data_IF_509695943185
#
_entry.id   IF_509695943185
#
_cell.length_a   1.000
_cell.length_b   1.000
_cell.length_c   1.000
_cell.angle_alpha   90.00
_cell.angle_beta   90.00
_cell.angle_gamma   90.00
#
_symmetry.space_group_name_H-M   'P 1'
#
loop_
_entity.id
_entity.type
_entity.pdbx_description
1 polymer ?
#
# COMPACT_ATOMS: atom_id res chain seq x y z
N UNK A 1 -12.87 -20.20 -3.91
CA UNK A 1 -14.49 -20.91 -4.05
C UNK A 1 -13.97 -22.48 -4.36
N UNK A 2 -14.22 -23.28 -3.96
CA UNK A 2 -13.69 -24.46 -3.95
C UNK A 2 -14.63 -25.62 -3.93
N UNK A 3 -14.84 -26.39 -5.53
CA UNK A 3 -15.69 -26.69 -5.93
C UNK A 3 -15.60 -28.18 -5.20
N UNK A 4 -16.54 -28.66 -4.04
CA UNK A 4 -16.93 -29.96 -3.71
C UNK A 4 -16.82 -31.30 -4.29
N UNK A 5 -16.30 -32.41 -3.87
CA UNK A 5 -16.40 -33.28 -4.05
C UNK A 5 -17.93 -33.95 -4.31
N UNK A 6 -18.42 -34.37 -5.83
CA UNK A 6 -19.45 -34.71 -5.69
C UNK A 6 -20.38 -33.70 -6.18
N UNK A 7 -20.21 -32.73 -6.56
CA UNK A 7 -20.84 -31.76 -7.61
C UNK A 7 -21.11 -31.91 -9.00
N UNK A 8 -22.20 -32.11 -9.41
CA UNK A 8 -22.45 -32.70 -10.99
C UNK A 8 -22.58 -31.46 -11.31
N UNK A 9 -22.57 -30.76 -12.70
CA UNK A 9 -22.70 -29.61 -13.51
C UNK A 9 -23.21 -30.22 -14.79
N UNK A 10 -24.41 -29.36 -15.40
CA UNK A 10 -25.06 -29.53 -16.48
C UNK A 10 -24.01 -28.78 -17.79
N UNK A 11 -24.51 -29.77 -18.85
CA UNK A 11 -23.39 -28.83 -19.85
C UNK A 11 -23.83 -27.47 -20.00
N UNK A 12 -22.74 -26.60 -20.80
CA UNK A 12 -23.28 -24.86 -20.25
C UNK A 12 -23.58 -24.91 -18.90
N UNK A 13 -23.68 -25.09 -18.06
CA UNK A 13 -23.89 -24.73 -16.43
C UNK A 13 -22.31 -23.80 -16.32
N UNK A 14 -22.51 -22.42 -15.90
CA UNK A 14 -21.15 -22.19 -15.43
C UNK A 14 -20.71 -22.23 -14.23
N UNK A 15 -19.50 -22.80 -14.09
CA UNK A 15 -18.75 -23.79 -12.81
C UNK A 15 -18.50 -22.55 -11.71
N UNK A 16 -17.92 -21.14 -12.24
CA UNK A 16 -17.27 -20.26 -11.77
C UNK A 16 -17.87 -18.80 -12.70
N UNK A 17 -18.52 -17.95 -11.71
CA UNK A 17 -18.59 -16.39 -11.99
C UNK A 17 -17.45 -15.39 -10.96
N UNK A 18 -16.74 -14.74 -12.14
CA UNK A 18 -15.87 -14.02 -11.30
C UNK A 18 -15.53 -12.80 -12.66
N UNK A 19 -15.31 -11.42 -11.73
CA UNK A 19 -14.42 -10.50 -12.29
C UNK A 19 -13.15 -10.74 -12.40
N UNK A 20 -12.17 -10.72 -12.91
CA UNK A 20 -10.71 -10.50 -12.66
C UNK A 20 -10.63 -8.48 -12.70
N UNK A 21 -10.16 -8.76 -11.34
CA UNK A 21 -9.71 -6.82 -11.20
C UNK A 21 -7.95 -7.06 -11.62
N UNK A 22 -7.84 -6.59 -12.29
CA UNK A 22 -6.79 -6.64 -13.16
C UNK A 22 -5.53 -5.06 -12.29
N UNK A 23 -6.30 -5.06 -11.13
CA UNK A 23 -5.37 -3.58 -10.51
C UNK A 23 -5.22 -2.24 -11.32
N UNK A 24 -4.83 -1.32 -11.11
CA UNK A 24 -4.42 -0.26 -12.04
C UNK A 24 -3.17 -0.22 -12.70
N UNK A 25 -2.98 0.42 -14.09
CA UNK A 25 -2.16 0.52 -14.27
C UNK A 25 -1.43 1.72 -14.42
N UNK A 26 -0.31 2.01 -14.34
CA UNK A 26 -0.12 3.76 -14.17
C UNK A 26 1.32 3.87 -14.75
N UNK A 27 1.33 5.38 -15.50
CA UNK A 27 2.76 5.34 -15.73
C UNK A 27 3.54 6.18 -14.17
N UNK A 28 5.06 5.64 -14.15
CA UNK A 28 5.71 5.49 -13.19
C UNK A 28 6.99 6.78 -13.45
N UNK A 29 6.93 7.53 -12.76
CA UNK A 29 8.11 8.46 -13.04
C UNK A 29 9.34 7.90 -12.29
N UNK A 30 10.46 7.63 -13.03
CA UNK A 30 11.70 6.77 -12.67
C UNK A 30 12.75 8.11 -12.09
N UNK A 31 12.59 8.64 -13.04
CA UNK A 31 13.76 9.83 -12.80
C UNK A 31 13.59 10.84 -11.81
N UNK A 32 12.30 11.50 -11.24
CA UNK A 32 11.96 11.90 -10.36
C UNK A 32 13.16 11.59 -8.91
N UNK A 33 12.90 10.06 -8.92
CA UNK A 33 13.75 10.51 -7.50
C UNK A 33 15.17 10.03 -7.64
N UNK A 34 15.84 9.88 -8.64
CA UNK A 34 17.51 9.91 -8.57
C UNK A 34 17.58 11.17 -8.79
N UNK A 35 16.56 12.58 -8.47
CA UNK A 35 17.77 13.61 -8.77
C UNK A 35 16.90 14.00 -7.18
N UNK A 36 15.59 13.92 -6.81
CA UNK A 36 15.18 14.71 -6.04
C UNK A 36 14.55 14.03 -4.90
N UNK A 37 15.28 12.39 -4.76
CA UNK A 37 14.60 12.13 -3.65
C UNK A 37 13.16 11.87 -4.00
N UNK A 38 12.26 10.38 -3.04
CA UNK A 38 11.43 10.64 -2.43
C UNK A 38 10.70 11.32 -1.40
N UNK A 39 9.77 11.86 -1.65
CA UNK A 39 8.84 12.49 -0.40
C UNK A 39 7.86 12.02 0.87
N UNK A 40 7.39 11.98 1.67
CA UNK A 40 6.15 11.72 2.41
C UNK A 40 5.06 11.96 1.70
N UNK A 41 4.30 11.18 2.17
CA UNK A 41 3.03 11.03 1.17
C UNK A 41 2.71 10.85 -0.71
N UNK A 42 4.20 10.70 -1.08
CA UNK A 42 4.34 10.41 -2.39
C UNK A 42 3.57 8.93 -2.82
N UNK A 43 3.35 8.79 -3.86
CA UNK A 43 2.23 7.56 -4.15
C UNK A 43 3.51 6.54 -5.13
N UNK A 44 4.30 5.77 -4.25
CA UNK A 44 5.05 5.20 -4.75
C UNK A 44 5.20 3.77 -5.65
N UNK A 45 5.58 3.24 -6.35
CA UNK A 45 5.63 2.00 -6.50
C UNK A 45 6.65 1.18 -6.67
N UNK A 46 7.04 -0.13 -5.84
CA UNK A 46 8.49 -0.67 -5.53
C UNK A 46 8.35 -2.16 -5.87
N UNK A 47 9.15 -3.17 -5.94
CA UNK A 47 9.30 -4.76 -6.37
C UNK A 47 9.21 -5.29 -5.01
N UNK A 48 8.37 -6.17 -4.66
CA UNK A 48 8.23 -7.18 -3.58
C UNK A 48 9.14 -8.07 -3.36
N UNK A 49 9.77 -8.15 -4.06
CA UNK A 49 10.73 -9.35 -3.95
C UNK A 49 11.75 -9.35 -2.92
N UNK A 50 12.29 -9.99 -1.82
CA UNK A 50 13.18 -10.23 -0.90
C UNK A 50 12.61 -9.23 0.44
N UNK A 51 11.31 -8.67 0.45
CA UNK A 51 10.48 -7.96 1.37
C UNK A 51 10.24 -9.50 2.32
N UNK A 52 10.58 -9.67 3.75
CA UNK A 52 9.77 -10.55 4.75
C UNK A 52 8.54 -10.30 4.54
N UNK A 53 7.83 -11.55 4.56
CA UNK A 53 6.68 -11.41 5.41
C UNK A 53 5.79 -10.94 3.98
N UNK A 54 5.90 -10.57 2.61
CA UNK A 54 5.47 -10.46 1.32
C UNK A 54 5.88 -12.08 0.78
N UNK A 55 4.40 -12.92 0.43
CA UNK A 55 4.59 -14.53 -0.46
C UNK A 55 4.51 -13.87 -1.26
N UNK A 56 5.82 -14.25 -2.34
CA UNK A 56 6.36 -14.25 -3.48
C UNK A 56 5.07 -14.12 -4.47
N UNK A 57 4.29 -13.88 -5.61
CA UNK A 57 3.45 -13.64 -6.34
C UNK A 57 3.30 -14.86 -7.42
N UNK A 58 2.45 -15.52 -8.13
CA UNK A 58 2.38 -16.82 -9.25
C UNK A 58 3.38 -16.98 -9.52
N UNK A 59 4.34 -17.81 -9.46
CA UNK A 59 5.29 -18.31 -10.73
C UNK A 59 6.42 -17.98 -9.52
N UNK A 60 6.48 -17.28 -8.31
CA UNK A 60 7.73 -17.06 -7.81
C UNK A 60 8.11 -15.93 -8.14
N UNK A 61 7.68 -15.29 -8.78
CA UNK A 61 7.80 -13.71 -9.49
C UNK A 61 7.45 -12.91 -8.53
N UNK A 62 8.27 -11.57 -8.82
CA UNK A 62 8.68 -9.98 -8.02
C UNK A 62 6.88 -9.59 -7.97
N UNK A 63 6.22 -9.21 -7.87
CA UNK A 63 4.65 -8.20 -7.44
C UNK A 63 5.78 -6.97 -7.58
N UNK A 64 4.69 -5.70 -8.45
CA UNK A 64 4.51 -4.45 -7.89
C UNK A 64 3.87 -3.64 -7.06
N UNK A 65 3.81 -3.30 -6.13
CA UNK A 65 2.93 -2.45 -5.14
C UNK A 65 3.13 -1.74 -5.26
N UNK A 66 1.77 -0.67 -5.22
CA UNK A 66 1.36 0.86 -5.12
C UNK A 66 1.06 1.01 -3.89
N UNK A 67 2.20 2.08 -3.09
CA UNK A 67 1.84 2.36 -1.78
C UNK A 67 1.91 3.68 -1.60
N UNK A 68 1.41 4.33 -1.07
CA UNK A 68 1.50 5.98 0.41
C UNK A 68 2.72 5.82 0.46
N UNK A 69 3.41 6.46 0.51
CA UNK A 69 4.98 6.98 1.65
C UNK A 69 4.58 7.52 2.85
N UNK A 70 4.37 6.76 3.78
CA UNK A 70 4.35 6.71 4.86
C UNK A 70 5.37 7.93 5.91
N UNK A 71 6.62 7.51 5.96
CA UNK A 71 7.75 7.67 6.11
C UNK A 71 8.91 7.73 5.45
N UNK A 72 10.27 8.35 5.60
CA UNK A 72 11.75 8.56 5.23
C UNK A 72 12.10 7.58 6.31
N UNK A 73 13.42 7.62 6.05
CA UNK A 73 14.59 6.81 6.81
C UNK A 73 15.08 7.92 7.92
N UNK A 74 15.32 7.19 9.11
CA UNK A 74 14.93 8.22 10.07
C UNK A 74 13.77 8.99 10.88
N UNK A 75 12.84 8.66 10.31
CA UNK A 75 11.72 9.08 10.78
C UNK A 75 11.02 7.95 12.06
N UNK A 76 10.04 8.34 12.88
CA UNK A 76 9.75 7.71 13.88
C UNK A 76 8.16 7.47 13.29
N UNK A 77 7.12 6.86 13.31
CA UNK A 77 5.85 6.67 12.89
C UNK A 77 4.97 6.37 14.12
N UNK A 78 3.88 7.23 14.30
CA UNK A 78 2.82 6.10 15.37
C UNK A 78 1.52 7.07 14.80
N UNK A 79 0.65 6.04 14.77
CA UNK A 79 -0.91 6.41 14.26
C UNK A 79 -1.60 6.65 16.00
N UNK A 80 -2.29 7.39 15.84
CA UNK A 80 -3.45 7.94 16.76
C UNK A 80 -5.03 7.78 16.11
N UNK A 81 -5.39 6.70 15.43
CA UNK A 81 -6.50 7.15 14.90
C UNK A 81 -7.51 8.19 15.18
N UNK A 82 -8.07 8.49 13.50
CA UNK A 82 -7.48 8.42 12.29
C UNK A 82 -6.56 9.02 11.80
N UNK A 83 -5.63 9.70 12.66
CA UNK A 83 -4.21 10.65 12.17
C UNK A 83 -2.66 9.70 11.91
N UNK A 84 -2.18 10.52 11.63
CA UNK A 84 -0.50 9.43 11.33
C UNK A 84 0.09 10.83 12.31
N UNK A 85 0.84 10.54 12.44
CA UNK A 85 2.10 10.94 13.51
C UNK A 85 3.22 11.14 12.84
N UNK A 86 4.40 11.75 12.51
CA UNK A 86 5.53 11.44 12.07
C UNK A 86 6.42 12.56 13.10
N UNK A 87 7.36 11.67 13.89
CA UNK A 87 8.34 12.74 14.33
C UNK A 87 7.57 13.29 15.78
N UNK A 88 6.76 12.35 16.03
CA UNK A 88 6.01 13.53 16.93
C UNK A 88 4.54 14.53 16.77
N UNK A 89 4.55 15.03 15.21
CA UNK A 89 3.69 15.89 15.13
C UNK A 89 2.62 15.38 13.96
N UNK A 90 1.33 15.74 14.15
CA UNK A 90 0.72 15.16 12.99
C UNK A 90 0.59 15.47 11.54
N UNK A 91 0.93 14.66 10.70
CA UNK A 91 1.69 14.85 9.48
C UNK A 91 0.13 15.51 8.64
N UNK A 92 1.19 16.78 7.93
CA UNK A 92 0.05 17.88 6.98
C UNK A 92 0.15 17.84 5.60
N UNK A 93 1.12 16.81 4.92
CA UNK A 93 0.91 16.71 3.71
C UNK A 93 -0.21 16.30 3.23
N UNK A 94 -0.68 16.80 2.23
CA UNK A 94 -2.03 16.49 1.06
C UNK A 94 -2.90 14.93 1.46
N UNK A 95 -1.57 14.34 0.46
CA UNK A 95 -1.79 12.90 0.99
C UNK A 95 -2.10 11.64 2.02
N UNK A 96 -2.02 12.17 3.20
CA UNK A 96 -2.31 11.88 4.62
C UNK A 96 -3.76 12.69 5.09
N UNK A 97 -3.68 14.23 4.68
CA UNK A 97 -4.73 14.58 5.31
C UNK A 97 -6.34 13.88 4.28
N UNK A 98 -5.85 13.90 3.32
CA UNK A 98 -7.18 13.46 1.93
C UNK A 98 -7.48 11.83 2.84
N UNK A 99 -6.75 10.71 3.21
CA UNK A 99 -6.82 9.68 4.02
C UNK A 99 -7.31 9.84 5.45
N UNK A 100 -6.73 10.99 6.28
CA UNK A 100 -7.44 11.49 7.87
C UNK A 100 -8.94 11.73 7.70
N UNK A 101 -9.40 12.53 6.61
CA UNK A 101 -10.61 13.25 6.54
C UNK A 101 -11.97 12.16 6.80
N UNK A 102 -11.86 10.93 6.56
CA UNK A 102 -12.73 9.93 6.56
C UNK A 102 -13.79 10.12 5.64
N UNK A 103 -13.31 10.56 4.44
CA UNK A 103 -14.34 11.58 3.18
C UNK A 103 -13.94 10.68 2.35
N UNK A 104 -15.46 10.64 0.92
CA UNK A 104 -14.76 9.73 0.36
C UNK A 104 -14.63 8.40 0.05
N UNK A 105 -15.19 7.96 1.12
CA UNK A 105 -14.57 5.90 1.41
C UNK A 105 -13.64 6.16 2.00
N UNK A 106 -12.81 6.79 2.46
CA UNK A 106 -11.42 7.08 3.33
C UNK A 106 -12.02 6.66 4.75
N UNK A 107 -10.89 5.74 5.58
CA UNK A 107 -11.41 5.57 6.96
C UNK A 107 -10.67 5.75 8.07
N UNK A 108 -9.41 7.09 7.69
CA UNK A 108 -8.85 7.36 8.54
C UNK A 108 -7.34 6.07 8.52
N UNK A 109 -6.16 6.75 9.09
CA UNK A 109 -5.50 5.47 9.29
C UNK A 109 -5.52 4.70 10.79
N UNK A 110 -5.51 3.63 10.58
CA UNK A 110 -6.01 2.53 11.79
C UNK A 110 -5.15 1.82 12.30
N UNK A 111 -4.97 1.39 13.60
CA UNK A 111 -4.05 0.23 14.23
C UNK A 111 -4.76 -0.82 13.86
N UNK A 112 -4.18 -1.91 13.71
CA UNK A 112 -4.72 -3.04 13.47
C UNK A 112 -4.21 -4.12 14.32
N UNK A 113 -4.89 -4.18 15.93
CA UNK A 113 -4.05 -5.01 16.98
C UNK A 113 -3.95 -6.78 16.56
N UNK A 114 -3.14 -7.48 16.48
CA UNK A 114 -3.20 -8.72 16.49
C UNK A 114 -2.34 -8.99 15.48
N UNK A 115 -2.82 -8.56 14.30
CA UNK A 115 -2.08 -8.82 13.05
C UNK A 115 -1.41 -8.27 12.28
N UNK A 116 -1.04 -6.86 13.13
CA UNK A 116 0.26 -6.37 12.68
C UNK A 116 2.13 -6.13 13.60
N UNK A 117 3.07 -6.35 12.41
CA UNK A 117 3.60 -6.22 13.67
C UNK A 117 4.07 -4.82 14.03
N UNK A 118 3.83 -4.06 13.36
CA UNK A 118 3.97 -2.28 13.91
C UNK A 118 2.67 -1.59 13.90
N UNK A 119 2.93 -0.53 14.54
CA UNK A 119 1.64 -0.09 14.69
C UNK A 119 0.57 -0.53 15.01
N UNK A 120 0.34 -1.56 15.72
CA UNK A 120 -0.90 -2.14 16.28
C UNK A 120 -1.82 -1.69 17.48
N UNK A 121 -1.27 -0.32 17.97
CA UNK A 121 -1.66 0.45 18.86
C UNK A 121 -1.68 1.96 19.31
N UNK A 122 -2.13 2.99 19.74
CA UNK A 122 -1.95 4.20 19.43
C UNK A 122 -0.95 4.62 20.54
N UNK A 123 0.41 3.88 21.26
CA UNK A 123 1.24 4.13 21.74
C UNK A 123 2.41 3.64 21.03
N UNK A 124 2.62 2.50 20.06
CA UNK A 124 3.12 1.92 19.37
C UNK A 124 3.68 2.82 18.50
N UNK A 125 5.20 2.82 17.77
CA UNK A 125 5.84 3.87 17.33
C UNK A 125 6.69 2.77 16.34
N UNK A 126 7.18 2.80 15.45
CA UNK A 126 8.29 2.36 14.40
C UNK A 126 8.79 3.60 13.75
N UNK A 127 10.50 3.28 14.19
CA UNK A 127 11.39 4.20 13.82
C UNK A 127 12.01 3.42 12.51
N UNK A 128 11.91 4.32 11.76
CA UNK A 128 12.63 3.55 10.41
C UNK A 128 13.85 3.95 9.75
N UNK A 129 14.41 2.61 9.78
CA UNK A 129 16.20 2.11 9.10
C UNK A 129 16.02 2.97 7.80
N UNK A 130 17.45 3.32 7.95
CA UNK A 130 18.52 3.89 6.87
C UNK A 130 18.24 2.74 5.74
N UNK A 131 18.16 3.68 4.30
CA UNK A 131 18.07 2.72 3.21
C UNK A 131 16.23 2.50 3.22
N UNK A 132 15.52 2.62 4.28
CA UNK A 132 14.31 1.89 4.41
C UNK A 132 13.06 2.88 4.10
N UNK A 133 11.95 2.37 3.08
CA UNK A 133 10.70 3.38 3.49
C UNK A 133 9.59 2.49 4.68
N UNK A 134 8.70 3.06 4.66
CA UNK A 134 7.59 2.67 5.14
C UNK A 134 5.98 2.97 4.69
N UNK A 135 5.51 2.02 4.05
CA UNK A 135 4.33 1.81 3.10
C UNK A 135 2.86 2.26 3.75
N UNK A 136 2.22 3.34 3.36
CA UNK A 136 1.31 2.88 3.86
C UNK A 136 -0.27 2.92 2.58
N UNK A 137 -0.97 2.10 3.27
CA UNK A 137 -2.34 2.12 2.02
C UNK A 137 -3.67 3.27 2.31
N UNK A 138 -4.20 3.66 1.44
CA UNK A 138 -4.76 4.50 1.59
C UNK A 138 -6.09 4.04 2.04
N UNK A 139 -6.78 2.75 1.31
CA UNK A 139 -7.21 1.97 1.84
C UNK A 139 -7.27 1.39 3.65
N UNK A 140 -6.67 1.74 4.72
CA UNK A 140 -5.70 1.75 5.95
C UNK A 140 -6.98 0.52 6.48
N UNK A 141 -8.02 0.09 6.51
CA UNK A 141 -8.51 -0.71 6.89
C UNK A 141 -8.41 -2.07 6.41
N UNK A 142 -8.18 -1.81 5.02
CA UNK A 142 -7.97 -3.55 4.21
C UNK A 142 -6.51 -3.15 3.14
N UNK A 143 -5.60 -2.79 3.80
CA UNK A 143 -4.28 -2.61 3.05
C UNK A 143 -3.22 -3.93 3.96
N UNK A 144 -2.85 -4.51 2.84
CA UNK A 144 -1.29 -5.17 3.32
C UNK A 144 -0.75 -4.34 2.75
N UNK A 145 0.50 -3.69 4.18
CA UNK A 145 1.40 -2.91 3.96
C UNK A 145 2.55 -3.16 5.00
N UNK A 146 2.97 -1.83 5.04
CA UNK A 146 4.54 -1.80 5.75
C UNK A 146 3.71 -2.36 7.71
N UNK A 147 2.46 -1.99 8.22
CA UNK A 147 2.34 -2.82 9.40
C UNK A 147 2.28 -4.12 9.60
N UNK A 148 2.42 -4.68 8.22
CA UNK A 148 2.13 -6.42 8.32
C UNK A 148 3.87 -6.66 8.42
N UNK A 149 4.20 -6.07 7.09
CA UNK A 149 5.50 -6.72 6.72
C UNK A 149 6.70 -5.87 6.56
N UNK A 150 6.48 -4.88 7.12
CA UNK A 150 7.23 -3.81 7.39
C UNK A 150 8.35 -2.55 6.24
N UNK A 151 9.48 -3.11 6.28
CA UNK A 151 9.92 -1.59 5.32
C UNK A 151 10.76 -2.15 4.30
N UNK A 152 9.89 -1.09 2.95
CA UNK A 152 10.45 -1.39 1.76
C UNK A 152 11.96 -0.70 1.57
N UNK A 153 13.16 -1.58 1.26
CA UNK A 153 14.13 -1.11 0.98
C UNK A 153 14.36 -0.73 0.00
N UNK A 154 14.83 0.78 -0.34
CA UNK A 154 15.65 1.46 -1.31
C UNK A 154 15.60 0.94 -2.47
N UNK A 155 16.37 -0.20 -2.23
CA UNK A 155 16.72 -0.82 -4.23
C UNK A 155 15.24 -1.55 -4.70
N UNK A 156 14.30 -1.63 -4.12
CA UNK A 156 13.02 -2.23 -4.56
C UNK A 156 12.19 -0.96 -4.94
N UNK A 157 12.77 0.64 -4.84
CA UNK A 157 12.25 1.06 -5.32
C UNK A 157 11.68 1.34 -7.04
N UNK A 158 10.71 1.58 -7.51
CA UNK A 158 10.85 1.56 -8.74
C UNK A 158 10.38 2.97 -9.00
N UNK A 159 9.78 3.62 -8.64
CA UNK A 159 9.49 5.34 -9.18
C UNK A 159 8.09 5.82 -7.94
N UNK A 160 7.45 7.04 -8.58
CA UNK A 160 6.97 8.10 -8.25
C UNK A 160 5.42 7.28 -9.39
N UNK A 161 4.42 6.98 -8.61
CA UNK A 161 3.01 6.95 -9.36
C UNK A 161 2.60 8.13 -9.58
N UNK A 162 2.29 8.53 -11.23
CA UNK A 162 1.76 9.87 -12.06
C UNK A 162 0.73 9.68 -12.14
N UNK A 163 0.40 8.88 -12.79
CA UNK A 163 -1.07 8.62 -13.34
C UNK A 163 -1.72 7.38 -13.91
N UNK A 164 -2.90 7.21 -13.22
CA UNK A 164 -3.25 5.88 -13.63
C UNK A 164 -4.62 5.98 -15.08
N UNK A 165 -4.16 5.27 -16.08
CA UNK A 165 -4.74 5.35 -17.49
C UNK A 165 -5.79 4.22 -17.46
N UNK A 166 -5.54 2.84 -16.56
CA UNK A 166 -6.38 1.84 -16.88
C UNK A 166 -6.45 0.98 -15.34
N UNK A 167 -8.28 0.67 -15.55
CA UNK A 167 -9.15 0.72 -15.71
C UNK A 167 -9.65 2.54 -15.54
N UNK A 168 -10.58 2.58 -16.72
CA UNK A 168 -11.58 3.98 -16.62
C UNK A 168 -12.08 3.65 -15.20
N UNK A 169 -11.98 3.76 -14.10
CA UNK A 169 -12.47 3.53 -12.92
C UNK A 169 -12.49 5.11 -11.66
N UNK A 170 -13.06 5.34 -10.54
CA UNK A 170 -12.75 6.57 -10.04
C UNK A 170 -11.60 6.69 -9.22
N UNK A 171 -10.38 5.79 -10.13
CA UNK A 171 -9.08 5.62 -9.57
C UNK A 171 -8.36 6.72 -11.06
N UNK A 172 -9.29 6.85 -12.34
CA UNK A 172 -8.42 7.43 -13.24
C UNK A 172 -8.33 8.63 -12.92
N UNK A 173 -7.10 9.08 -13.24
CA UNK A 173 -6.24 10.40 -13.46
C UNK A 173 -4.92 10.86 -12.57
N UNK A 174 -4.68 11.83 -12.50
CA UNK A 174 -3.16 11.51 -11.71
C UNK A 174 -3.58 11.42 -10.20
N UNK A 175 -2.02 10.71 -10.16
CA UNK A 175 -2.50 10.21 -8.60
C UNK A 175 -1.78 11.49 -7.68
N UNK A 176 -2.41 11.71 -6.64
CA UNK A 176 -2.07 12.48 -5.22
C UNK A 176 -2.19 12.42 -4.08
#
# INVERSE_FOLDING_TARGET
>A
MRVGPGQTFKKGEPIVRGYADLGDQLFVDKFSYNVFGPHRADVFVFRTNGILGIPPGPNLESEHYIKRLGGLPGDTLRIDQPKLFVNGEEAKEFGFRRVESQQNGYTGYRNVPRDTMYLGDPNATVTIPEGSYFALGDNSANSYDSRYWGFVPWQNVVGRGMFVYWPFSSHWGFVR
#
